data_IF_083556963389
#
_entry.id   IF_083556963389
#
_cell.length_a   1.000
_cell.length_b   1.000
_cell.length_c   1.000
_cell.angle_alpha   90.00
_cell.angle_beta   90.00
_cell.angle_gamma   90.00
#
_symmetry.space_group_name_H-M   'P 1'
#
loop_
_entity.id
_entity.type
_entity.pdbx_description
1 polymer ?
#
# COMPACT_ATOMS: atom_id res chain seq x y z
N UNK A 1 21.22 76.90 33.85
CA UNK A 1 21.48 75.56 32.85
C UNK A 1 21.41 74.67 34.01
N UNK A 2 20.38 73.40 33.37
CA UNK A 2 19.45 73.32 32.34
C UNK A 2 18.68 71.54 32.71
N UNK A 3 17.80 72.04 34.05
CA UNK A 3 17.25 70.67 34.52
C UNK A 3 16.65 70.21 33.81
N UNK A 4 16.53 68.94 32.90
CA UNK A 4 15.88 68.19 32.01
C UNK A 4 14.73 67.53 33.02
N UNK A 5 13.03 67.35 32.42
CA UNK A 5 12.18 66.77 33.73
C UNK A 5 12.53 65.17 32.97
N UNK A 6 12.61 64.28 33.97
CA UNK A 6 12.57 62.44 33.16
C UNK A 6 10.94 62.34 33.13
N UNK A 7 10.80 61.70 31.52
CA UNK A 7 9.45 61.29 31.19
C UNK A 7 9.11 59.78 31.72
N UNK A 8 8.75 59.78 32.92
CA UNK A 8 8.58 58.52 33.34
C UNK A 8 6.91 57.80 32.09
N UNK A 9 7.29 57.73 30.95
CA UNK A 9 5.99 56.93 30.50
C UNK A 9 5.98 55.75 31.19
N UNK A 10 3.66 55.65 31.49
CA UNK A 10 3.37 54.89 32.43
C UNK A 10 3.72 53.91 31.54
N UNK A 11 3.35 52.48 32.67
CA UNK A 11 3.83 51.09 32.33
C UNK A 11 1.99 50.64 31.36
N UNK A 12 2.17 50.49 30.67
CA UNK A 12 0.93 49.60 29.69
C UNK A 12 0.53 48.50 30.24
N UNK A 13 -0.31 48.46 31.28
CA UNK A 13 -1.08 47.81 32.07
C UNK A 13 -1.53 46.44 30.41
N UNK A 14 -1.20 45.33 31.44
CA UNK A 14 -1.82 44.11 30.59
C UNK A 14 -2.82 44.26 30.53
N UNK A 15 -3.91 44.70 29.11
CA UNK A 15 -5.19 44.73 29.04
C UNK A 15 -5.94 43.15 29.49
N UNK A 16 -6.62 43.65 30.46
CA UNK A 16 -7.50 42.29 31.20
C UNK A 16 -8.62 42.05 30.12
N UNK A 17 -7.77 40.64 29.62
CA UNK A 17 -8.18 39.94 28.79
C UNK A 17 -10.06 39.24 28.73
N UNK A 18 -11.24 39.71 28.20
CA UNK A 18 -12.09 39.61 28.72
C UNK A 18 -12.31 37.97 29.17
N UNK A 19 -12.79 37.53 30.02
CA UNK A 19 -13.00 36.30 30.81
C UNK A 19 -14.18 35.29 29.72
N UNK A 20 -14.95 36.08 29.06
CA UNK A 20 -15.89 35.56 28.29
C UNK A 20 -15.43 34.96 26.75
N UNK A 21 -14.23 36.02 26.32
CA UNK A 21 -13.34 35.67 25.27
C UNK A 21 -12.74 34.40 25.33
N UNK A 22 -12.04 34.52 26.31
CA UNK A 22 -10.97 32.96 26.82
C UNK A 22 -12.23 31.89 27.15
N UNK A 23 -12.86 31.64 27.17
CA UNK A 23 -13.91 30.78 27.60
C UNK A 23 -14.50 30.34 26.25
N UNK A 24 -14.85 31.12 25.41
CA UNK A 24 -15.56 31.01 23.85
C UNK A 24 -14.20 30.68 23.25
N UNK A 25 -13.15 30.87 23.30
CA UNK A 25 -11.99 30.44 23.03
C UNK A 25 -11.97 28.70 23.24
N UNK A 26 -11.82 28.39 24.23
CA UNK A 26 -11.83 27.08 24.67
C UNK A 26 -12.86 26.09 24.29
N UNK A 27 -14.42 27.00 24.12
CA UNK A 27 -15.22 26.26 23.41
C UNK A 27 -15.37 25.94 22.03
N UNK A 28 -14.93 26.69 21.22
CA UNK A 28 -14.65 26.61 19.46
C UNK A 28 -13.18 25.40 19.75
N UNK A 29 -12.30 25.36 20.61
CA UNK A 29 -11.18 24.84 20.61
C UNK A 29 -11.87 23.45 20.57
N UNK A 30 -12.54 23.33 21.85
CA UNK A 30 -13.48 21.68 22.27
C UNK A 30 -14.40 21.41 21.03
N UNK A 31 -14.66 22.10 20.71
CA UNK A 31 -15.45 21.70 18.94
C UNK A 31 -14.82 21.16 18.16
N UNK A 32 -13.93 21.93 17.67
CA UNK A 32 -12.38 21.43 16.66
C UNK A 32 -12.13 19.89 17.37
N UNK A 33 -11.29 20.09 18.83
CA UNK A 33 -11.23 19.13 18.79
C UNK A 33 -11.95 17.66 19.11
N UNK A 34 -13.14 17.80 19.14
CA UNK A 34 -14.35 16.76 18.62
C UNK A 34 -14.04 16.35 16.98
N UNK A 35 -14.45 17.49 16.69
CA UNK A 35 -14.55 16.97 15.03
C UNK A 35 -12.71 15.84 14.46
N UNK A 36 -12.10 16.54 15.16
CA UNK A 36 -10.76 16.26 14.72
C UNK A 36 -10.82 14.65 15.56
N UNK A 37 -11.35 14.10 15.91
CA UNK A 37 -11.44 13.15 16.89
C UNK A 37 -12.76 12.27 15.77
N UNK A 38 -13.84 12.71 15.50
CA UNK A 38 -14.46 11.80 14.52
C UNK A 38 -13.77 11.63 13.31
N UNK A 39 -13.14 12.65 12.68
CA UNK A 39 -12.61 12.48 11.27
C UNK A 39 -11.34 11.40 11.57
N UNK A 40 -10.37 11.21 12.51
CA UNK A 40 -9.68 10.39 13.15
C UNK A 40 -10.23 8.63 13.82
N UNK A 41 -11.05 8.64 14.06
CA UNK A 41 -11.73 7.53 13.92
C UNK A 41 -12.51 7.13 12.49
N UNK A 42 -12.97 7.71 11.66
CA UNK A 42 -13.27 7.64 10.08
C UNK A 42 -12.36 7.09 9.36
N UNK A 43 -11.03 7.86 10.03
CA UNK A 43 -9.68 7.39 8.88
C UNK A 43 -9.37 6.18 9.44
N UNK A 44 -9.59 5.98 11.17
CA UNK A 44 -8.90 4.50 11.14
C UNK A 44 -9.97 3.58 10.88
N UNK A 45 -11.02 3.46 10.33
CA UNK A 45 -12.18 2.62 10.24
C UNK A 45 -11.87 2.17 8.57
N UNK A 46 -11.37 3.41 7.85
CA UNK A 46 -11.36 3.20 6.58
C UNK A 46 -10.11 2.83 6.35
N UNK A 47 -9.25 2.51 7.31
CA UNK A 47 -7.72 2.14 6.93
C UNK A 47 -7.75 0.43 7.46
N UNK A 48 -8.65 0.18 8.59
CA UNK A 48 -9.09 -0.97 8.90
C UNK A 48 -9.49 -2.00 7.42
N UNK A 49 -10.41 -1.40 7.04
CA UNK A 49 -10.96 -2.07 5.87
C UNK A 49 -9.94 -2.07 4.47
N UNK A 50 -9.21 -1.06 4.57
CA UNK A 50 -8.72 -1.05 3.56
C UNK A 50 -7.17 -2.33 3.79
N UNK A 51 -6.82 -2.62 5.23
CA UNK A 51 -5.81 -3.90 5.44
C UNK A 51 -6.48 -4.95 5.10
N UNK A 52 -8.02 -5.07 5.12
CA UNK A 52 -8.25 -6.08 5.08
C UNK A 52 -8.74 -6.73 3.44
N UNK A 53 -8.82 -5.40 3.05
CA UNK A 53 -8.56 -6.06 1.44
C UNK A 53 -7.79 -5.95 0.62
N UNK A 54 -6.80 -5.27 1.29
CA UNK A 54 -5.46 -5.64 0.77
C UNK A 54 -4.43 -6.78 1.38
N UNK A 55 -5.22 -7.63 2.31
CA UNK A 55 -4.88 -8.75 2.92
C UNK A 55 -5.17 -10.07 2.12
N UNK A 56 -7.04 -9.95 1.64
CA UNK A 56 -7.64 -10.64 0.74
C UNK A 56 -6.75 -10.95 -0.44
N UNK A 57 -6.48 -9.43 -1.17
CA UNK A 57 -5.70 -9.35 -2.19
C UNK A 57 -4.12 -10.05 -2.49
N UNK A 58 -3.19 -9.94 -1.53
CA UNK A 58 -2.05 -10.78 -1.41
C UNK A 58 -2.30 -12.33 -1.49
N UNK A 59 -3.26 -13.10 -0.74
CA UNK A 59 -3.80 -14.10 -0.32
C UNK A 59 -4.15 -14.75 -1.77
N UNK A 60 -5.07 -13.90 -2.54
CA UNK A 60 -5.65 -14.36 -3.87
C UNK A 60 -4.21 -14.64 -4.98
N UNK A 61 -3.11 -13.05 -4.88
CA UNK A 61 -2.22 -13.84 -5.64
C UNK A 61 -1.39 -14.67 -5.22
N UNK A 62 -0.96 -15.08 -4.27
CA UNK A 62 0.00 -15.72 -3.40
C UNK A 62 -0.88 -16.69 -3.99
N UNK A 63 -1.83 -17.20 -4.50
CA UNK A 63 -2.24 -18.61 -4.60
C UNK A 63 -2.22 -19.00 -5.98
N UNK A 64 -2.60 -17.54 -6.84
CA UNK A 64 -2.89 -18.05 -8.54
C UNK A 64 -1.19 -17.63 -8.81
N UNK A 65 -0.06 -16.94 -7.81
CA UNK A 65 1.40 -17.64 -8.25
C UNK A 65 1.74 -19.01 -8.15
N UNK A 66 1.30 -19.60 -7.06
CA UNK A 66 1.65 -21.12 -7.15
C UNK A 66 0.61 -21.81 -7.70
N UNK A 67 -0.32 -21.43 -8.36
CA UNK A 67 -1.11 -21.98 -9.51
C UNK A 67 0.01 -22.47 -10.51
N UNK A 68 0.31 -20.85 -10.81
CA UNK A 68 1.40 -20.33 -12.12
C UNK A 68 2.79 -21.29 -11.84
N UNK A 69 3.40 -21.15 -10.69
CA UNK A 69 4.30 -22.23 -10.85
C UNK A 69 4.55 -23.31 -10.98
N UNK A 70 3.19 -24.33 -10.71
CA UNK A 70 2.86 -25.69 -10.88
C UNK A 70 2.79 -26.06 -11.91
N UNK A 71 2.18 -24.91 -12.74
CA UNK A 71 1.91 -25.15 -13.80
C UNK A 71 3.34 -24.76 -14.76
N UNK A 72 4.16 -23.54 -14.54
CA UNK A 72 5.74 -23.61 -15.33
C UNK A 72 6.75 -24.89 -15.30
N UNK A 73 6.38 -25.51 -13.84
CA UNK A 73 7.77 -26.62 -13.67
C UNK A 73 6.70 -27.98 -14.22
N UNK A 74 5.58 -27.95 -14.91
CA UNK A 74 5.16 -28.75 -15.78
C UNK A 74 5.01 -28.48 -17.18
N UNK A 75 5.51 -27.52 -17.61
CA UNK A 75 5.68 -26.85 -18.80
C UNK A 75 7.16 -26.32 -19.37
N UNK A 76 8.09 -27.51 -19.77
CA UNK A 76 9.13 -27.25 -19.86
C UNK A 76 9.47 -26.39 -20.58
N UNK A 77 10.62 -25.41 -21.33
CA UNK A 77 10.98 -24.37 -22.16
C UNK A 77 11.19 -25.49 -23.54
N UNK A 78 10.50 -24.99 -24.47
CA UNK A 78 10.73 -25.55 -25.57
C UNK A 78 12.02 -25.81 -26.07
N UNK A 79 12.81 -26.49 -26.64
CA UNK A 79 13.95 -26.51 -27.04
C UNK A 79 14.36 -26.30 -28.25
N UNK A 80 15.73 -25.92 -29.25
CA UNK A 80 16.09 -25.47 -30.74
C UNK A 80 14.77 -26.11 -31.26
N UNK A 81 14.00 -25.48 -32.23
CA UNK A 81 12.63 -26.20 -33.55
C UNK A 81 13.96 -27.35 -33.99
N UNK A 82 13.27 -28.55 -34.14
CA UNK A 82 13.66 -29.40 -35.21
C UNK A 82 14.37 -29.32 -36.14
N UNK A 83 15.37 -29.12 -37.07
CA UNK A 83 16.16 -28.47 -38.65
C UNK A 83 14.54 -29.35 -39.33
N UNK A 84 14.23 -28.54 -39.95
CA UNK A 84 12.83 -28.41 -41.22
C UNK A 84 13.67 -27.93 -41.97
N UNK A 85 13.22 -29.55 -43.41
CA UNK A 85 13.69 -29.10 -44.97
C UNK A 85 13.09 -28.02 -45.09
N UNK A 86 13.69 -27.09 -45.93
CA UNK A 86 13.21 -26.02 -46.41
C UNK A 86 12.06 -25.91 -47.50
N UNK A 87 11.90 -27.33 -48.18
CA UNK A 87 11.12 -28.39 -49.10
C UNK A 87 9.68 -28.24 -49.22
N UNK A 88 9.17 -28.08 -47.80
CA UNK A 88 7.91 -28.36 -47.74
C UNK A 88 7.18 -27.50 -47.05
N UNK A 89 7.03 -26.00 -47.38
CA UNK A 89 6.27 -24.75 -46.66
C UNK A 89 5.16 -25.36 -46.40
N UNK A 90 4.41 -25.57 -44.91
CA UNK A 90 3.20 -25.86 -44.35
C UNK A 90 2.09 -25.70 -45.20
N UNK A 91 1.36 -25.85 -45.63
CA UNK A 91 -0.11 -25.88 -46.08
C UNK A 91 -1.25 -25.13 -45.12
N UNK A 92 -1.62 -23.95 -45.00
CA UNK A 92 -2.37 -23.38 -44.13
C UNK A 92 -3.43 -23.58 -43.23
N UNK A 93 -3.95 -24.61 -43.86
CA UNK A 93 -4.91 -25.65 -43.49
C UNK A 93 -4.16 -26.96 -42.58
N UNK A 94 -3.33 -26.66 -42.14
CA UNK A 94 -1.96 -28.25 -41.58
C UNK A 94 -2.44 -28.14 -40.24
N UNK A 95 -2.86 -29.03 -39.05
CA UNK A 95 -3.20 -29.34 -38.05
C UNK A 95 -1.57 -28.82 -37.25
N UNK A 96 -1.37 -28.09 -35.65
CA UNK A 96 0.12 -27.60 -35.54
C UNK A 96 0.56 -28.90 -34.92
N UNK A 97 1.80 -28.53 -35.02
CA UNK A 97 2.87 -29.46 -34.74
C UNK A 97 3.10 -29.62 -33.40
N UNK A 98 3.34 -30.52 -32.76
CA UNK A 98 3.82 -30.91 -31.48
C UNK A 98 4.94 -29.72 -30.90
N UNK A 99 5.77 -29.49 -31.29
CA UNK A 99 6.21 -28.13 -31.20
C UNK A 99 5.81 -26.87 -31.25
N UNK A 100 5.05 -26.60 -31.49
CA UNK A 100 4.75 -25.60 -31.88
C UNK A 100 3.29 -25.14 -31.22
N UNK A 101 2.68 -26.30 -30.52
CA UNK A 101 1.61 -26.77 -29.31
C UNK A 101 2.69 -26.35 -27.59
N UNK A 102 3.90 -27.27 -27.81
CA UNK A 102 4.87 -26.91 -26.58
C UNK A 102 4.89 -25.67 -26.30
N UNK A 103 5.32 -24.66 -27.60
CA UNK A 103 5.69 -23.51 -27.53
C UNK A 103 4.49 -22.63 -27.28
N UNK A 104 3.39 -22.86 -27.79
CA UNK A 104 2.44 -22.11 -27.38
C UNK A 104 1.32 -21.93 -25.61
N UNK A 105 1.82 -23.46 -25.29
CA UNK A 105 1.44 -23.70 -23.87
C UNK A 105 2.37 -22.84 -22.94
N UNK A 106 3.99 -22.90 -23.19
CA UNK A 106 4.29 -22.19 -22.53
C UNK A 106 4.72 -20.52 -22.97
N UNK A 107 4.32 -20.30 -24.34
CA UNK A 107 4.17 -18.68 -24.17
C UNK A 107 2.82 -18.24 -23.63
N UNK A 108 1.91 -19.07 -23.58
CA UNK A 108 0.98 -18.72 -22.52
C UNK A 108 1.11 -18.40 -20.71
N UNK A 109 2.02 -19.76 -20.15
CA UNK A 109 2.89 -19.41 -19.16
C UNK A 109 3.40 -17.91 -19.29
N UNK A 110 4.33 -17.74 -19.93
CA UNK A 110 5.08 -16.45 -20.05
C UNK A 110 4.01 -15.16 -20.16
N UNK A 111 2.76 -15.38 -20.72
CA UNK A 111 2.21 -14.16 -20.56
C UNK A 111 1.28 -14.12 -19.12
N UNK A 112 0.92 -15.34 -18.85
CA UNK A 112 0.18 -15.06 -17.22
C UNK A 112 1.69 -14.51 -16.01
N UNK A 113 2.75 -15.15 -16.51
CA UNK A 113 3.66 -14.27 -15.67
C UNK A 113 3.89 -12.48 -15.46
N UNK A 114 4.01 -12.67 -17.00
CA UNK A 114 3.90 -10.48 -17.34
C UNK A 114 2.68 -10.18 -16.66
N UNK A 115 1.36 -11.19 -16.55
CA UNK A 115 0.11 -10.07 -15.81
C UNK A 115 0.37 -10.23 -14.17
N UNK A 116 0.42 -11.37 -13.90
CA UNK A 116 0.80 -10.94 -12.34
C UNK A 116 2.02 -10.26 -12.37
N UNK A 117 3.11 -10.23 -12.88
CA UNK A 117 3.90 -9.38 -12.62
C UNK A 117 3.38 -8.05 -12.68
N UNK A 118 2.42 -7.81 -13.44
CA UNK A 118 1.70 -6.41 -13.29
C UNK A 118 0.77 -6.19 -11.87
N UNK A 119 -0.08 -6.78 -11.66
CA UNK A 119 -0.82 -7.13 -10.86
C UNK A 119 0.38 -6.85 -9.45
N UNK A 120 1.08 -7.49 -9.34
CA UNK A 120 1.85 -7.45 -8.40
C UNK A 120 2.54 -6.13 -8.12
N UNK A 121 3.08 -5.62 -8.85
CA UNK A 121 3.23 -4.02 -8.78
C UNK A 121 2.53 -3.30 -8.20
N UNK A 122 1.43 -3.22 -8.64
CA UNK A 122 0.29 -2.65 -8.55
C UNK A 122 -0.36 -2.53 -6.89
N UNK A 123 -0.10 -4.03 -6.33
CA UNK A 123 -0.25 -4.28 -5.44
C UNK A 123 0.83 -3.42 -3.98
N UNK A 124 2.24 -3.64 -4.82
CA UNK A 124 2.83 -3.22 -3.56
C UNK A 124 2.36 -1.64 -3.70
N UNK A 125 2.04 -0.88 -4.66
CA UNK A 125 2.77 0.71 -4.35
C UNK A 125 1.09 0.50 -3.37
N UNK A 126 -0.06 0.00 -3.21
CA UNK A 126 -1.41 0.17 -2.60
C UNK A 126 -0.96 -0.22 -0.99
N UNK A 127 0.05 -1.10 -1.15
CA UNK A 127 0.60 -1.29 0.39
C UNK A 127 1.60 -0.26 1.09
N UNK A 128 2.25 0.47 -0.07
CA UNK A 128 3.19 1.71 0.15
C UNK A 128 2.36 2.58 0.54
N UNK A 129 1.11 3.47 -0.40
CA UNK A 129 0.25 3.64 -0.28
C UNK A 129 -0.80 3.68 1.51
N UNK A 130 -0.89 2.59 1.36
CA UNK A 130 -1.40 2.10 2.86
C UNK A 130 -0.94 2.76 4.00
N UNK A 131 0.10 2.42 3.90
CA UNK A 131 1.54 2.52 5.25
C UNK A 131 1.60 4.32 5.23
N UNK A 132 2.02 4.88 4.22
CA UNK A 132 1.79 6.73 3.89
C UNK A 132 0.77 6.34 5.00
N UNK A 133 -0.57 6.55 4.71
CA UNK A 133 -1.82 6.64 4.76
C UNK A 133 -2.11 6.55 6.68
N UNK A 134 -1.37 5.45 7.23
CA UNK A 134 -1.06 5.17 8.54
C UNK A 134 -0.36 6.15 9.43
N UNK A 135 0.90 5.87 8.67
CA UNK A 135 1.93 7.15 8.94
C UNK A 135 1.66 8.54 9.09
N UNK A 136 0.78 9.25 7.98
CA UNK A 136 -0.41 10.15 8.28
C UNK A 136 -0.78 10.49 9.66
N UNK A 137 -1.87 9.15 9.58
CA UNK A 137 -2.60 9.09 10.75
C UNK A 137 -2.04 8.89 12.02
N UNK A 138 -0.85 8.43 12.14
CA UNK A 138 -0.14 8.40 13.29
C UNK A 138 0.36 9.64 13.93
N UNK A 139 0.69 10.10 13.20
CA UNK A 139 1.27 11.92 12.91
C UNK A 139 0.00 12.90 13.28
N UNK A 140 -0.74 12.91 12.79
CA UNK A 140 -2.17 13.49 13.54
C UNK A 140 -2.90 13.38 14.95
N UNK A 141 -2.71 12.01 15.21
CA UNK A 141 -3.18 11.38 16.63
C UNK A 141 -2.20 11.76 17.57
N UNK A 142 -2.40 12.95 18.78
CA UNK A 142 -1.62 13.46 19.83
C UNK A 142 -2.23 12.28 20.81
N UNK A 143 -0.68 11.62 21.57
CA UNK A 143 -0.64 10.29 22.40
C UNK A 143 -1.10 11.36 23.37
N UNK A 144 -2.32 10.37 23.97
CA UNK A 144 -2.95 11.07 25.39
C UNK A 144 -2.73 9.93 26.19
N UNK A 145 -2.64 10.58 27.53
CA UNK A 145 -2.29 9.50 29.06
C UNK A 145 -2.49 8.62 29.14
N UNK A 146 -4.03 8.34 29.07
CA UNK A 146 -4.40 7.18 28.07
C UNK A 146 -4.95 6.71 27.26
N UNK A 147 -4.54 5.37 26.84
CA UNK A 147 -4.68 4.67 25.35
C UNK A 147 -6.41 4.96 24.80
N UNK A 148 -6.22 6.08 24.39
CA UNK A 148 -7.86 6.08 23.66
C UNK A 148 -7.77 5.34 22.52
N UNK A 149 -9.44 4.85 22.12
CA UNK A 149 -9.63 3.96 21.15
C UNK A 149 -8.95 4.26 19.84
N UNK A 150 -8.74 5.50 18.94
CA UNK A 150 -8.08 5.75 17.78
C UNK A 150 -6.58 5.59 18.29
N UNK A 151 -6.27 5.82 18.87
CA UNK A 151 -4.46 5.07 19.59
C UNK A 151 -4.48 3.54 19.19
N UNK A 152 -5.40 2.71 20.46
CA UNK A 152 -5.42 1.39 20.02
C UNK A 152 -5.19 0.90 18.34
N UNK A 153 -6.29 1.50 17.55
CA UNK A 153 -6.45 1.56 15.72
C UNK A 153 -5.65 1.70 15.66
N UNK A 154 -5.12 3.30 15.79
CA UNK A 154 -3.45 3.23 15.15
C UNK A 154 -2.66 2.63 15.13
N UNK A 155 -2.27 2.08 16.09
CA UNK A 155 -1.44 1.17 16.57
C UNK A 155 -1.65 -0.42 15.49
N UNK A 156 -3.11 -0.88 15.65
CA UNK A 156 -2.98 -2.06 15.15
C UNK A 156 -3.17 -2.04 13.22
N UNK A 157 -3.60 -0.65 13.16
CA UNK A 157 -3.28 -0.17 11.53
C UNK A 157 -1.27 -0.73 11.57
N UNK A 158 -0.65 -0.02 12.55
CA UNK A 158 0.80 -0.29 12.40
C UNK A 158 1.28 -1.37 12.34
N UNK A 159 0.76 -2.46 13.19
CA UNK A 159 0.84 -3.71 13.19
C UNK A 159 0.32 -4.12 11.76
N UNK A 160 -0.77 -4.25 11.34
CA UNK A 160 -1.40 -4.78 9.63
C UNK A 160 -0.41 -3.96 9.07
N UNK A 161 0.34 -2.89 8.76
CA UNK A 161 0.89 -2.85 7.98
C UNK A 161 2.27 -2.89 7.65
N UNK A 162 2.86 -3.93 9.19
CA UNK A 162 4.08 -4.45 8.78
C UNK A 162 3.73 -6.06 8.55
N UNK A 163 2.83 -6.57 8.81
CA UNK A 163 2.05 -7.67 8.56
C UNK A 163 1.93 -8.15 6.73
N UNK A 164 1.54 -6.98 6.63
CA UNK A 164 1.33 -6.90 4.71
C UNK A 164 2.58 -6.89 3.98
N UNK A 165 3.29 -6.20 4.91
CA UNK A 165 4.67 -5.89 4.17
C UNK A 165 5.70 -7.71 4.44
N UNK A 166 5.13 -8.20 5.39
CA UNK A 166 6.20 -9.75 5.27
C UNK A 166 5.11 -10.82 4.30
N UNK A 167 4.07 -10.14 4.32
CA UNK A 167 3.28 -11.72 3.39
C UNK A 167 3.85 -10.61 1.68
N UNK A 168 4.20 -9.83 1.09
CA UNK A 168 4.33 -9.30 0.26
C UNK A 168 5.57 -9.81 -0.14
N UNK A 169 6.79 -9.55 0.95
CA UNK A 169 7.82 -10.07 0.66
C UNK A 169 7.99 -11.62 0.45
N UNK A 170 7.37 -12.11 1.12
CA UNK A 170 6.71 -13.60 0.99
C UNK A 170 6.31 -13.83 -0.94
N UNK A 171 5.44 -13.25 -1.00
CA UNK A 171 4.99 -13.12 -2.63
C UNK A 171 5.99 -12.52 -3.12
N UNK A 172 6.74 -11.78 -2.97
CA UNK A 172 8.44 -11.84 -3.79
C UNK A 172 9.08 -13.00 -4.75
N UNK A 173 9.04 -13.20 -3.40
CA UNK A 173 9.94 -14.93 -3.55
C UNK A 173 9.35 -15.87 -4.13
N UNK A 174 7.95 -15.97 -4.21
CA UNK A 174 7.01 -16.78 -4.77
C UNK A 174 7.33 -16.50 -6.57
N UNK A 175 6.91 -15.16 -6.64
CA UNK A 175 6.98 -14.45 -8.15
C UNK A 175 8.35 -14.71 -8.51
N UNK A 176 9.43 -14.60 -7.87
CA UNK A 176 10.92 -14.88 -7.86
C UNK A 176 10.70 -16.07 -8.98
N UNK A 177 10.49 -17.50 -7.75
CA UNK A 177 10.42 -18.62 -8.24
C UNK A 177 9.12 -19.06 -9.40
N UNK A 178 8.62 -18.38 -9.61
CA UNK A 178 7.99 -18.67 -10.97
C UNK A 178 8.62 -17.58 -12.29
N UNK A 179 9.27 -17.02 -11.95
CA UNK A 179 10.21 -16.30 -13.10
C UNK A 179 11.08 -17.21 -13.57
N UNK A 180 11.78 -17.63 -12.53
CA UNK A 180 12.65 -19.03 -12.67
C UNK A 180 11.81 -20.37 -13.64
N UNK A 181 10.92 -21.01 -13.21
CA UNK A 181 10.60 -21.84 -13.88
C UNK A 181 9.83 -21.56 -15.01
N UNK A 182 8.95 -20.19 -15.37
CA UNK A 182 8.53 -19.65 -16.39
C UNK A 182 9.99 -19.46 -17.51
N UNK A 183 10.77 -19.11 -17.33
CA UNK A 183 12.06 -17.95 -18.34
C UNK A 183 13.54 -19.15 -18.20
#
# INVERSE_FOLDING_TARGET
MGSFPVSTAPPLTPKKRNKFHAMWLRHLDKQDAKKRGTDQEQKARSLIFAAHCLHDEIEQQTIDAHALLKRAEATPRPATPPERDPLFQRPKDAPMSDYERLCRKYNDVVAHYEALRQTFRQLQERVASFQGQVAGLKGEVVPAKRMGKVEHDVESLDNAGRNLDVEVLELVGLVGQVREAAM
#
